data_IF_691766305511
#
_entry.id   IF_691766305511
#
_cell.length_a   1.000
_cell.length_b   1.000
_cell.length_c   1.000
_cell.angle_alpha   90.00
_cell.angle_beta   90.00
_cell.angle_gamma   90.00
#
_symmetry.space_group_name_H-M   'P 1'
#
loop_
_entity.id
_entity.type
_entity.pdbx_description
1 polymer ?
#
# COMPACT_ATOMS: atom_id res chain seq x y z
N UNK A 1 -5.66 -3.15 -8.02
CA UNK A 1 -4.81 -3.24 -9.06
C UNK A 1 -5.80 -4.25 -9.99
N UNK A 2 -5.49 -4.55 -11.33
CA UNK A 2 -6.07 -4.91 -12.62
C UNK A 2 -4.77 -5.45 -13.07
N UNK A 3 -4.59 -6.50 -14.18
CA UNK A 3 -3.85 -6.67 -14.72
C UNK A 3 -4.08 -8.66 -14.96
N UNK A 4 -4.11 -8.38 -16.45
CA UNK A 4 -4.71 -10.16 -17.11
C UNK A 4 -3.58 -10.51 -17.91
N UNK A 5 -3.93 -11.65 -18.56
CA UNK A 5 -3.17 -12.02 -19.30
C UNK A 5 -4.39 -11.73 -20.55
N UNK A 6 -3.21 -11.59 -21.91
CA UNK A 6 -4.32 -11.44 -23.15
C UNK A 6 -4.82 -12.70 -23.91
N UNK A 7 -5.82 -12.35 -24.46
CA UNK A 7 -6.50 -13.90 -25.23
C UNK A 7 -5.54 -14.53 -25.77
N UNK A 8 -4.36 -14.14 -26.98
CA UNK A 8 -3.25 -14.75 -27.25
C UNK A 8 -2.34 -15.15 -26.26
N UNK A 9 -1.85 -14.73 -25.07
CA UNK A 9 -1.23 -15.41 -24.40
C UNK A 9 -2.05 -16.75 -23.60
N UNK A 10 -3.29 -16.43 -22.95
CA UNK A 10 -3.71 -17.56 -22.52
C UNK A 10 -3.53 -18.65 -23.54
N UNK A 11 -4.05 -18.19 -24.85
CA UNK A 11 -3.90 -19.54 -25.61
C UNK A 11 -2.23 -19.95 -26.04
N UNK A 12 -1.77 -19.65 -25.58
CA UNK A 12 -0.28 -19.81 -25.89
C UNK A 12 0.15 -20.69 -24.66
N UNK A 13 -0.45 -20.56 -23.27
CA UNK A 13 -0.01 -21.18 -22.41
C UNK A 13 -0.95 -22.20 -22.12
N UNK A 14 -2.40 -22.69 -22.92
CA UNK A 14 -3.23 -23.23 -23.20
C UNK A 14 -2.31 -24.56 -24.11
N UNK A 15 -2.20 -24.23 -25.35
CA UNK A 15 -1.03 -24.73 -26.21
C UNK A 15 0.02 -25.51 -25.66
N UNK A 16 0.95 -24.73 -24.80
CA UNK A 16 1.82 -25.16 -23.79
C UNK A 16 1.43 -26.31 -22.70
N UNK A 17 0.47 -26.14 -22.23
CA UNK A 17 0.04 -26.87 -21.17
C UNK A 17 1.49 -26.16 -19.80
N UNK A 18 0.83 -24.79 -19.51
CA UNK A 18 1.97 -24.15 -18.72
C UNK A 18 1.09 -24.00 -17.87
N UNK A 19 1.23 -23.85 -16.04
CA UNK A 19 0.69 -23.36 -15.33
C UNK A 19 1.02 -21.96 -15.81
N UNK A 20 -0.16 -21.12 -14.86
CA UNK A 20 -0.03 -20.03 -15.03
C UNK A 20 -1.63 -19.10 -14.31
N UNK A 21 -1.88 -18.00 -13.50
CA UNK A 21 -2.65 -17.87 -12.61
C UNK A 21 -2.63 -16.45 -12.95
N UNK A 22 -4.22 -16.35 -13.13
CA UNK A 22 -4.66 -14.92 -13.86
C UNK A 22 -5.96 -14.50 -12.50
N UNK A 23 -5.26 -13.05 -12.28
CA UNK A 23 -6.35 -12.44 -11.24
C UNK A 23 -6.80 -11.23 -11.95
N UNK A 24 -8.46 -11.01 -12.53
CA UNK A 24 -9.15 -9.71 -12.53
C UNK A 24 -8.69 -8.13 -11.97
N UNK A 25 -8.77 -8.36 -10.87
CA UNK A 25 -8.70 -7.16 -9.76
C UNK A 25 -8.65 -8.24 -8.14
N UNK A 26 -7.97 -7.03 -7.56
CA UNK A 26 -7.76 -6.92 -5.96
C UNK A 26 -8.21 -5.84 -5.32
N UNK A 27 -8.98 -5.79 -4.92
CA UNK A 27 -9.44 -4.69 -3.87
C UNK A 27 -8.85 -5.03 -2.63
N UNK A 28 -7.80 -4.47 -1.40
CA UNK A 28 -7.32 -4.43 -0.41
C UNK A 28 -8.11 -3.71 0.55
N UNK A 29 -8.67 -3.33 1.37
CA UNK A 29 -9.46 -2.18 2.46
C UNK A 29 -8.45 -2.84 3.55
N UNK A 30 -7.82 -1.84 4.49
CA UNK A 30 -7.46 -2.04 5.52
C UNK A 30 -7.61 -1.09 6.65
N UNK A 31 -7.84 -1.42 7.53
CA UNK A 31 -8.16 -0.69 9.01
C UNK A 31 -6.76 -0.50 9.78
N UNK A 32 -6.48 0.19 10.17
CA UNK A 32 -5.27 0.60 10.67
C UNK A 32 -5.36 1.33 11.85
N UNK A 33 -4.87 1.29 12.75
CA UNK A 33 -4.72 2.16 14.17
C UNK A 33 -3.31 2.46 14.64
N UNK A 34 -2.77 3.58 14.87
CA UNK A 34 -1.42 4.17 15.61
C UNK A 34 -1.62 4.60 16.74
N UNK A 35 -0.73 4.51 17.93
CA UNK A 35 -1.04 5.08 19.26
C UNK A 35 0.64 5.45 19.63
N UNK A 36 0.65 6.42 19.87
CA UNK A 36 1.93 7.24 20.45
C UNK A 36 2.59 6.47 22.11
N UNK A 37 3.61 5.57 22.24
CA UNK A 37 3.55 5.58 23.51
C UNK A 37 4.37 6.63 24.24
N UNK A 38 5.84 7.10 23.58
CA UNK A 38 6.20 8.07 23.99
C UNK A 38 7.01 9.12 22.84
N UNK A 39 7.26 10.32 22.71
CA UNK A 39 7.54 11.27 21.67
C UNK A 39 8.63 10.26 20.55
N UNK A 40 8.94 9.27 20.91
CA UNK A 40 9.85 9.09 20.03
C UNK A 40 9.58 7.46 19.61
N UNK A 41 8.44 6.66 20.16
CA UNK A 41 8.02 5.34 20.04
C UNK A 41 6.60 5.34 19.72
N UNK A 42 5.74 4.89 18.63
CA UNK A 42 4.58 4.73 18.81
C UNK A 42 4.46 3.25 17.91
N UNK A 43 3.70 2.63 18.45
CA UNK A 43 2.88 1.32 17.54
C UNK A 43 1.40 1.24 17.09
N UNK A 44 1.97 0.19 16.23
CA UNK A 44 0.78 0.72 15.15
C UNK A 44 0.37 -1.06 14.80
N UNK A 45 -1.23 -0.97 14.28
CA UNK A 45 -2.08 -2.30 14.46
C UNK A 45 -2.53 -1.78 12.82
N UNK A 46 -2.58 -2.91 12.11
CA UNK A 46 -3.00 -3.12 10.46
C UNK A 46 -3.55 -4.48 10.64
N UNK A 47 -4.62 -4.39 10.22
CA UNK A 47 -5.95 -5.65 9.36
C UNK A 47 -6.31 -5.33 8.05
N UNK A 48 -5.61 -6.16 7.24
CA UNK A 48 -6.31 -5.55 5.62
C UNK A 48 -7.49 -7.10 5.82
N UNK A 49 -8.62 -6.51 4.64
CA UNK A 49 -9.43 -7.71 4.31
C UNK A 49 -9.33 -7.61 2.44
N UNK A 50 -8.80 -8.02 1.97
CA UNK A 50 -8.53 -8.79 0.61
C UNK A 50 -9.71 -8.90 -0.12
N UNK A 51 -10.52 -8.78 -0.92
CA UNK A 51 -10.81 -9.68 -2.70
C UNK A 51 -10.43 -9.69 -3.05
N UNK A 52 -9.64 -10.85 -3.74
CA UNK A 52 -9.63 -11.12 -5.43
C UNK A 52 -10.60 -11.37 -5.65
N UNK A 53 -10.88 -10.91 -7.12
CA UNK A 53 -11.77 -11.13 -8.26
C UNK A 53 -11.64 -12.16 -9.34
N UNK A 54 -12.27 -12.55 -10.03
CA UNK A 54 -12.19 -13.55 -10.89
C UNK A 54 -10.82 -14.38 -10.96
N UNK A 55 -10.28 -14.79 -10.19
CA UNK A 55 -9.12 -15.83 -10.00
C UNK A 55 -9.26 -16.75 -11.35
N UNK A 56 -8.80 -16.98 -12.14
CA UNK A 56 -8.58 -17.70 -13.48
C UNK A 56 -7.08 -18.81 -13.48
N UNK A 57 -6.94 -20.11 -13.28
CA UNK A 57 -6.30 -21.04 -13.40
C UNK A 57 -5.84 -21.52 -14.77
N UNK A 58 -4.48 -21.36 -15.32
CA UNK A 58 -4.03 -22.58 -16.89
C UNK A 58 -3.32 -23.85 -16.10
N UNK A 59 -4.18 -24.76 -16.18
CA UNK A 59 -3.98 -26.07 -15.24
C UNK A 59 -3.84 -26.95 -17.11
N UNK A 60 -3.17 -27.83 -17.06
CA UNK A 60 -2.79 -29.10 -18.30
C UNK A 60 -3.50 -28.71 -19.39
N UNK A 61 -3.47 -27.53 -19.90
CA UNK A 61 -4.35 -27.03 -21.07
C UNK A 61 -5.90 -26.85 -21.21
N UNK A 62 -5.91 -26.43 -19.62
CA UNK A 62 -7.29 -25.97 -19.63
C UNK A 62 -7.30 -24.49 -18.68
N UNK A 63 -8.38 -24.04 -18.94
CA UNK A 63 -8.61 -22.66 -18.50
C UNK A 63 -9.66 -22.69 -17.51
N UNK A 64 -9.54 -22.86 -16.36
CA UNK A 64 -10.27 -23.14 -15.05
C UNK A 64 -10.70 -21.60 -14.62
N UNK A 65 -11.93 -21.63 -14.31
CA UNK A 65 -12.75 -20.33 -13.61
C UNK A 65 -12.55 -20.84 -12.05
N UNK A 66 -11.76 -20.28 -10.90
CA UNK A 66 -11.95 -20.74 -9.29
C UNK A 66 -12.75 -19.51 -8.79
N UNK A 67 -13.34 -18.56 -9.64
CA UNK A 67 -13.98 -17.87 -8.62
C UNK A 67 -13.40 -16.56 -7.86
N UNK A 68 -13.58 -16.28 -6.42
CA UNK A 68 -13.02 -15.07 -6.00
C UNK A 68 -12.71 -15.77 -4.30
N UNK A 69 -11.29 -15.05 -4.27
CA UNK A 69 -10.35 -15.62 -3.07
C UNK A 69 -10.87 -14.07 -1.70
N UNK A 70 -11.82 -14.11 -1.19
CA UNK A 70 -12.17 -13.27 -0.15
C UNK A 70 -11.86 -13.74 1.32
N UNK A 71 -11.27 -12.68 2.40
CA UNK A 71 -10.96 -12.77 3.78
C UNK A 71 -10.28 -11.27 4.35
N UNK A 72 -10.30 -12.31 5.77
CA UNK A 72 -9.33 -11.14 6.12
C UNK A 72 -7.67 -11.64 6.01
N UNK A 73 -6.60 -10.56 6.03
CA UNK A 73 -5.36 -11.15 5.78
C UNK A 73 -5.20 -11.07 7.49
N UNK A 74 -3.40 -11.06 7.45
CA UNK A 74 -2.73 -11.45 8.50
C UNK A 74 -2.60 -9.54 9.69
N UNK A 75 -3.11 -9.84 10.70
CA UNK A 75 -2.66 -8.76 11.73
C UNK A 75 -1.62 -8.56 11.59
N UNK A 76 -1.27 -7.02 11.34
CA UNK A 76 0.65 -6.56 11.37
C UNK A 76 0.65 -5.82 12.44
N UNK A 77 1.71 -6.09 13.42
CA UNK A 77 1.83 -5.13 14.43
C UNK A 77 3.42 -4.72 14.05
N UNK A 78 3.60 -3.38 13.82
CA UNK A 78 4.30 -2.82 13.73
C UNK A 78 4.88 -1.36 14.85
N UNK A 79 6.13 -1.42 15.18
CA UNK A 79 6.44 -0.54 16.26
C UNK A 79 7.49 0.45 15.15
N UNK A 80 7.23 1.90 15.67
CA UNK A 80 8.48 2.74 15.02
C UNK A 80 9.04 3.41 16.31
N UNK A 81 10.60 3.39 16.06
CA UNK A 81 10.96 3.81 17.09
C UNK A 81 12.14 5.01 16.49
N UNK A 82 11.24 6.49 16.52
CA UNK A 82 12.57 7.49 16.32
C UNK A 82 13.81 7.91 17.18
N UNK A 83 15.26 7.35 16.35
CA UNK A 83 16.60 7.25 17.22
C UNK A 83 16.87 8.93 16.60
N UNK A 84 16.64 9.39 15.53
CA UNK A 84 17.38 10.45 15.58
C UNK A 84 16.44 11.49 14.89
N UNK A 85 16.09 12.81 15.63
CA UNK A 85 15.54 13.93 15.75
C UNK A 85 16.00 15.24 15.80
N UNK A 86 16.37 16.01 14.25
CA UNK A 86 16.95 17.10 14.62
C UNK A 86 16.37 18.69 14.46
N UNK A 87 15.66 18.97 15.14
CA UNK A 87 14.49 20.01 14.52
C UNK A 87 15.80 21.12 13.51
N UNK A 88 16.75 21.43 14.00
CA UNK A 88 17.81 22.58 13.44
C UNK A 88 17.57 22.51 11.59
N UNK A 89 17.78 20.74 11.32
CA UNK A 89 17.83 20.56 10.19
C UNK A 89 16.58 19.84 9.49
N UNK A 90 15.90 19.76 10.36
CA UNK A 90 14.37 19.20 10.21
C UNK A 90 14.49 17.71 9.44
N UNK A 91 15.17 17.02 10.32
CA UNK A 91 15.70 15.55 9.42
C UNK A 91 15.16 15.12 10.70
N UNK A 92 14.63 13.72 10.58
CA UNK A 92 14.37 12.82 11.13
C UNK A 92 14.60 11.40 10.88
N UNK A 93 14.94 10.30 11.61
CA UNK A 93 15.23 9.12 11.51
C UNK A 93 14.65 7.59 12.52
N UNK A 94 13.70 6.90 11.88
CA UNK A 94 13.34 5.84 12.77
C UNK A 94 13.84 4.47 12.42
N UNK A 95 13.97 3.26 13.34
CA UNK A 95 13.51 2.00 12.76
C UNK A 95 12.61 1.68 13.43
N UNK A 96 12.09 0.80 12.31
CA UNK A 96 10.88 0.02 12.35
C UNK A 96 11.03 -1.37 12.18
N UNK A 97 10.35 -1.98 13.35
CA UNK A 97 10.50 -3.71 14.16
C UNK A 97 8.65 -4.13 14.19
N UNK A 98 8.43 -5.05 13.70
CA UNK A 98 7.17 -5.41 13.46
C UNK A 98 6.85 -7.34 13.32
N UNK A 99 5.78 -7.65 13.08
CA UNK A 99 5.41 -8.50 12.81
C UNK A 99 3.93 -9.30 12.43
N UNK A 100 3.80 -9.78 11.25
CA UNK A 100 2.88 -10.13 10.75
C UNK A 100 2.19 -11.23 11.64
N UNK A 101 0.96 -11.55 11.92
CA UNK A 101 0.11 -12.93 12.68
C UNK A 101 -0.35 -13.62 11.94
N UNK A 102 -0.77 -14.93 11.94
CA UNK A 102 -1.41 -16.04 10.95
C UNK A 102 -2.95 -15.88 11.91
N UNK A 103 -3.49 -14.48 11.74
CA UNK A 103 -4.46 -14.57 11.93
C UNK A 103 -6.02 -14.23 10.80
N UNK A 104 -5.27 -14.36 10.04
CA UNK A 104 -6.39 -14.16 8.85
C UNK A 104 -6.86 -15.63 8.13
N UNK A 105 -7.74 -15.51 7.34
CA UNK A 105 -8.32 -16.68 6.30
C UNK A 105 -7.35 -16.86 5.67
N UNK A 106 -7.35 -18.13 5.76
CA UNK A 106 -5.92 -19.37 4.73
C UNK A 106 -6.66 -20.40 4.22
N UNK A 107 -7.86 -20.92 4.23
CA UNK A 107 -8.61 -21.92 3.98
C UNK A 107 -9.68 -21.51 3.23
N UNK A 108 -9.96 -20.28 2.73
CA UNK A 108 -10.99 -20.34 1.55
C UNK A 108 -10.96 -20.98 -0.01
N UNK A 109 -11.98 -21.26 -0.34
CA UNK A 109 -12.42 -22.66 -1.15
C UNK A 109 -12.62 -21.64 -2.86
N UNK A 110 -12.33 -22.12 -3.59
CA UNK A 110 -12.68 -21.82 -4.90
C UNK A 110 -14.00 -22.36 -5.22
N UNK A 111 -15.03 -21.86 -6.69
CA UNK A 111 -16.01 -22.08 -7.00
C UNK A 111 -16.13 -23.81 -7.43
N UNK A 112 -15.18 -24.59 -7.79
CA UNK A 112 -14.88 -26.28 -7.68
C UNK A 112 -14.97 -26.53 -6.90
N UNK A 113 -15.26 -26.00 -5.33
CA UNK A 113 -15.02 -26.93 -4.02
C UNK A 113 -13.73 -26.93 -3.38
N UNK A 114 -12.35 -26.61 -3.88
CA UNK A 114 -10.99 -27.05 -3.84
C UNK A 114 -10.87 -25.66 -3.11
N UNK A 115 -9.53 -26.08 -2.41
CA UNK A 115 -8.85 -24.42 -0.67
C UNK A 115 -8.00 -24.25 -2.85
N UNK A 116 -7.58 -22.74 -2.20
CA UNK A 116 -6.81 -21.88 -3.06
C UNK A 116 -5.69 -22.16 -2.53
N UNK A 117 -4.83 -21.79 -3.58
CA UNK A 117 -3.37 -22.05 -3.14
C UNK A 117 -3.00 -21.17 -2.07
N UNK A 118 -1.99 -21.43 -0.92
CA UNK A 118 -1.77 -20.36 -0.15
C UNK A 118 -1.02 -18.90 -0.54
N UNK A 119 -0.52 -18.73 -1.71
CA UNK A 119 -0.28 -17.73 -2.49
C UNK A 119 -1.21 -16.63 -2.88
N UNK A 120 -2.29 -17.37 -3.02
CA UNK A 120 -3.85 -16.88 -3.54
C UNK A 120 -4.87 -16.65 -2.63
N UNK A 121 -4.48 -16.76 -1.53
CA UNK A 121 -5.31 -17.24 -0.11
C UNK A 121 -5.02 -15.41 0.34
N UNK A 122 -6.10 -14.56 1.29
CA UNK A 122 -6.10 -13.45 1.88
C UNK A 122 -4.79 -13.50 3.27
N UNK A 123 -4.42 -14.45 3.55
CA UNK A 123 -3.59 -14.89 4.49
C UNK A 123 -2.34 -16.12 4.48
N UNK A 124 -1.22 -15.93 4.40
CA UNK A 124 -0.63 -17.20 4.41
C UNK A 124 -0.91 -18.51 5.83
N UNK A 125 -1.15 -17.85 6.29
CA UNK A 125 -1.31 -18.34 7.65
C UNK A 125 0.35 -18.42 9.03
N UNK A 126 1.41 -17.69 8.35
CA UNK A 126 2.76 -17.76 8.48
C UNK A 126 2.96 -16.66 9.47
N UNK A 127 4.00 -16.93 10.86
CA UNK A 127 4.28 -15.54 11.38
C UNK A 127 5.42 -14.84 10.90
N UNK A 128 5.19 -13.74 10.50
CA UNK A 128 6.58 -13.48 9.40
C UNK A 128 7.23 -11.84 10.19
N UNK A 129 8.30 -12.11 10.50
CA UNK A 129 8.83 -10.30 11.61
C UNK A 129 9.25 -9.84 10.06
N UNK A 130 9.52 -8.20 10.92
CA UNK A 130 9.66 -7.44 9.92
C UNK A 130 10.87 -6.37 10.44
N UNK A 131 11.58 -5.71 9.48
CA UNK A 131 12.33 -5.11 10.32
C UNK A 131 12.85 -3.70 8.75
N UNK A 132 13.02 -2.58 9.71
CA UNK A 132 12.96 -1.25 8.56
C UNK A 132 13.83 -0.07 8.97
N UNK A 133 13.72 0.92 8.07
CA UNK A 133 14.39 2.52 8.00
C UNK A 133 13.26 2.88 7.72
N UNK A 134 13.13 4.20 8.02
CA UNK A 134 12.00 5.11 7.66
C UNK A 134 12.86 6.46 8.06
N UNK A 135 12.97 7.46 7.26
CA UNK A 135 13.48 9.23 7.62
C UNK A 135 12.61 9.72 6.58
N UNK A 136 12.90 11.28 7.10
CA UNK A 136 11.77 12.56 6.77
C UNK A 136 12.82 13.27 6.98
N UNK A 137 12.25 14.68 5.79
CA UNK A 137 12.83 15.78 5.38
C UNK A 137 12.31 16.71 4.95
N UNK A 138 12.32 17.90 5.94
CA UNK A 138 11.65 19.15 4.97
C UNK A 138 12.59 19.87 5.10
N UNK A 139 12.31 20.46 3.61
CA UNK A 139 13.27 21.30 2.71
C UNK A 139 12.84 22.82 3.03
N UNK A 140 13.70 24.03 2.91
CA UNK A 140 13.25 25.25 3.15
C UNK A 140 11.73 25.98 2.47
N UNK A 141 11.67 25.40 1.60
CA UNK A 141 10.44 25.36 0.52
C UNK A 141 9.36 24.71 1.22
N UNK A 142 9.27 24.36 1.83
CA UNK A 142 8.36 23.31 2.58
C UNK A 142 7.97 22.05 1.44
N UNK A 143 8.68 21.69 0.54
CA UNK A 143 8.75 20.16 0.47
C UNK A 143 9.90 19.39 1.74
N UNK A 144 8.62 18.22 1.61
CA UNK A 144 8.96 17.19 2.27
C UNK A 144 9.29 15.80 1.38
N UNK A 145 10.23 15.51 1.71
CA UNK A 145 11.03 14.23 1.67
C UNK A 145 10.73 13.10 2.28
N UNK A 146 9.85 11.95 2.02
CA UNK A 146 9.97 11.04 2.96
C UNK A 146 10.57 9.83 2.17
N UNK A 147 11.16 9.00 3.10
CA UNK A 147 11.56 7.62 2.35
C UNK A 147 11.44 6.40 3.46
N UNK A 148 11.02 4.96 3.30
CA UNK A 148 11.24 3.65 3.91
C UNK A 148 11.14 2.83 3.22
N UNK A 149 12.44 2.00 3.96
CA UNK A 149 12.19 0.30 3.76
C UNK A 149 11.97 -0.55 3.93
N UNK A 150 11.24 -1.28 4.22
CA UNK A 150 10.45 -2.44 5.22
C UNK A 150 10.93 -4.00 4.10
N UNK A 151 11.23 -4.67 5.40
CA UNK A 151 11.81 -6.43 4.83
C UNK A 151 10.70 -7.37 5.66
N UNK A 152 10.06 -7.77 5.34
CA UNK A 152 9.26 -8.95 5.45
C UNK A 152 9.93 -10.26 5.44
N UNK A 153 10.17 -11.20 6.24
CA UNK A 153 10.78 -12.52 6.51
C UNK A 153 10.03 -13.25 6.18
N UNK A 154 9.39 -13.75 5.41
CA UNK A 154 8.04 -14.81 5.02
C UNK A 154 8.88 -16.11 5.55
N UNK A 155 7.76 -16.49 6.55
CA UNK A 155 8.27 -17.96 7.35
C UNK A 155 7.06 -19.38 6.39
N UNK A 156 7.14 -20.27 6.92
CA UNK A 156 6.60 -21.12 6.17
C UNK A 156 4.97 -21.22 7.26
N UNK A 157 3.90 -20.93 6.32
CA UNK A 157 2.62 -21.09 6.45
C UNK A 157 2.02 -22.34 6.63
N UNK A 158 0.55 -22.01 6.03
CA UNK A 158 -0.36 -23.38 5.68
C UNK A 158 0.56 -23.94 4.64
N UNK A 159 -0.31 -25.59 4.75
CA UNK A 159 0.33 -26.40 3.94
C UNK A 159 1.77 -26.67 3.42
N UNK A 160 2.53 -26.17 3.80
CA UNK A 160 4.11 -25.77 4.38
C UNK A 160 4.45 -25.11 2.99
N UNK A 161 3.62 -23.88 2.75
CA UNK A 161 3.92 -22.82 1.95
C UNK A 161 5.03 -21.67 2.60
N UNK A 162 6.08 -20.97 1.79
CA UNK A 162 6.35 -19.91 2.34
C UNK A 162 5.87 -18.94 0.96
N UNK A 163 5.81 -17.98 1.73
CA UNK A 163 5.22 -17.48 0.21
C UNK A 163 6.33 -16.10 -0.38
N UNK A 164 7.53 -16.38 -0.21
CA UNK A 164 8.79 -15.00 -0.60
C UNK A 164 8.80 -14.51 0.47
N UNK A 165 9.63 -13.85 0.95
CA UNK A 165 10.07 -12.97 1.69
C UNK A 165 9.60 -11.21 0.53
N UNK A 166 9.33 -10.42 1.51
CA UNK A 166 8.63 -9.17 0.81
C UNK A 166 9.96 -8.20 1.28
N UNK A 167 10.63 -7.38 0.12
CA UNK A 167 11.42 -6.03 0.03
C UNK A 167 10.72 -5.03 -0.12
N UNK A 168 10.44 -3.84 0.66
CA UNK A 168 9.26 -2.37 -0.07
C UNK A 168 10.66 -1.11 0.52
N UNK A 169 10.55 -0.80 -0.62
CA UNK A 169 11.13 0.67 -0.54
C UNK A 169 10.07 1.66 -1.19
N UNK A 170 9.82 2.56 -0.39
CA UNK A 170 8.90 3.74 -0.89
C UNK A 170 10.11 4.98 -0.45
N UNK A 171 9.60 5.89 -1.80
CA UNK A 171 9.69 7.55 -2.39
C UNK A 171 8.73 8.55 -2.35
N UNK A 172 8.36 9.27 -1.20
CA UNK A 172 7.46 9.79 -1.69
C UNK A 172 8.31 11.53 -1.00
N UNK A 173 7.41 12.55 -2.57
CA UNK A 173 8.06 14.13 -1.96
C UNK A 173 6.33 14.58 -2.39
N UNK A 174 6.22 15.08 -1.02
CA UNK A 174 5.17 16.29 -1.14
C UNK A 174 5.23 17.90 -0.95
N UNK A 175 4.32 18.30 -1.63
CA UNK A 175 4.19 20.02 -1.93
C UNK A 175 3.27 20.44 -1.13
N UNK A 176 3.12 21.24 -0.44
CA UNK A 176 2.05 22.17 -0.27
C UNK A 176 1.57 22.72 -1.17
N UNK A 177 0.33 23.07 -2.00
CA UNK A 177 -0.04 23.97 -2.61
C UNK A 177 -1.20 24.94 -2.34
N UNK A 178 -1.98 24.55 -1.53
CA UNK A 178 -2.60 25.91 -0.79
C UNK A 178 -3.03 25.45 0.98
N UNK A 179 -2.76 26.23 1.60
CA UNK A 179 -3.26 26.40 3.25
C UNK A 179 -3.93 27.77 3.60
N UNK A 180 -5.33 27.44 3.49
CA UNK A 180 -6.54 28.65 4.37
C UNK A 180 -5.86 28.95 5.85
N UNK A 181 -5.20 29.90 6.31
CA UNK A 181 -5.23 30.48 7.55
C UNK A 181 -6.53 31.23 8.07
N UNK A 182 -7.27 30.48 8.96
CA UNK A 182 -8.02 31.35 9.84
C UNK A 182 -6.71 31.95 10.72
N UNK A 183 -6.67 33.26 10.78
CA UNK A 183 -5.93 34.44 12.07
C UNK A 183 -7.53 34.35 12.50
N UNK A 184 -7.38 33.71 13.76
CA UNK A 184 -9.19 34.09 14.41
C UNK A 184 -8.48 35.48 15.30
N UNK A 185 -7.82 36.64 14.96
CA UNK A 185 -7.25 37.78 15.78
C UNK A 185 -6.77 38.86 14.41
N UNK A 186 -7.21 38.83 13.56
CA UNK A 186 -6.71 40.08 12.56
C UNK A 186 -8.01 40.56 12.41
N UNK A 187 -8.44 41.61 13.28
CA UNK A 187 -9.07 43.11 13.35
C UNK A 187 -8.00 44.10 12.88
N UNK A 188 -9.00 44.71 11.59
CA UNK A 188 -8.35 45.27 10.76
C UNK A 188 -6.96 46.22 10.05
N UNK A 189 -7.64 46.19 8.93
CA UNK A 189 -7.14 47.04 7.67
C UNK A 189 -5.61 46.35 6.62
N UNK A 190 -5.80 45.46 5.83
CA UNK A 190 -5.32 46.69 4.42
C UNK A 190 -6.01 45.05 3.36
N UNK A 191 -6.90 45.71 2.76
CA UNK A 191 -7.78 45.55 1.27
C UNK A 191 -5.84 44.86 0.10
N UNK A 192 -5.44 44.09 0.58
CA UNK A 192 -4.91 43.51 -0.45
C UNK A 192 -5.52 42.24 -1.52
N UNK A 193 -6.38 42.82 -2.88
CA UNK A 193 -6.93 41.69 -3.58
C UNK A 193 -6.03 40.32 -3.54
N UNK A 194 -6.28 39.20 -2.52
CA UNK A 194 -5.96 37.71 -2.82
C UNK A 194 -6.52 37.11 -4.24
N UNK A 195 -6.09 36.97 -4.96
CA UNK A 195 -6.59 36.43 -6.22
C UNK A 195 -7.35 34.81 -5.73
N UNK A 196 -8.32 34.92 -5.87
CA UNK A 196 -9.32 33.73 -5.64
C UNK A 196 -8.69 32.51 -6.59
N UNK A 197 -7.90 31.80 -5.88
CA UNK A 197 -7.72 30.53 -6.60
C UNK A 197 -8.90 29.64 -7.16
N UNK A 198 -8.57 28.85 -8.11
CA UNK A 198 -9.63 27.98 -8.63
C UNK A 198 -9.71 26.49 -7.93
N UNK A 199 -9.71 26.78 -6.76
CA UNK A 199 -9.90 25.72 -5.64
C UNK A 199 -11.09 25.93 -4.46
N UNK A 200 -10.74 27.24 -4.75
CA UNK A 200 -11.97 27.93 -3.53
C UNK A 200 -13.59 28.25 -3.94
N UNK A 201 -13.58 27.99 -5.28
CA UNK A 201 -14.71 28.01 -5.90
C UNK A 201 -15.63 26.67 -6.10
N UNK A 202 -14.70 25.35 -5.51
CA UNK A 202 -14.98 24.47 -6.04
C UNK A 202 -15.58 23.33 -4.56
N UNK A 203 -15.40 24.31 -3.69
CA UNK A 203 -15.86 24.03 -1.91
C UNK A 203 -17.28 24.88 -1.90
N UNK A 204 -18.10 23.77 -1.20
CA UNK A 204 -19.15 24.62 -0.51
C UNK A 204 -19.29 25.54 0.53
N UNK A 205 -19.66 26.48 0.82
CA UNK A 205 -20.07 27.67 1.83
C UNK A 205 -19.16 27.25 3.05
N UNK A 206 -20.21 26.49 3.42
CA UNK A 206 -20.05 26.02 4.60
C UNK A 206 -18.72 25.50 5.39
N UNK A 207 -17.76 24.92 4.17
CA UNK A 207 -16.41 24.63 4.36
C UNK A 207 -15.72 25.50 4.34
N UNK A 208 -15.65 26.62 3.93
CA UNK A 208 -15.14 28.00 4.21
C UNK A 208 -14.76 28.08 5.57
N UNK A 209 -15.46 27.74 6.49
CA UNK A 209 -14.98 27.94 7.96
C UNK A 209 -13.92 26.80 8.07
N UNK A 210 -13.53 25.98 7.83
CA UNK A 210 -12.05 25.36 8.21
C UNK A 210 -11.09 25.33 7.68
N UNK A 211 -9.78 25.20 8.97
CA UNK A 211 -8.30 24.44 8.02
C UNK A 211 -8.23 23.75 7.27
N UNK A 212 -8.07 24.11 6.22
CA UNK A 212 -7.91 23.32 4.96
C UNK A 212 -6.26 23.18 4.56
N UNK A 213 -5.50 22.14 4.07
CA UNK A 213 -4.69 21.88 3.64
C UNK A 213 -4.70 21.43 2.29
N UNK A 214 -3.66 21.61 1.24
CA UNK A 214 -3.73 20.07 0.20
C UNK A 214 -2.11 20.42 -0.40
N UNK A 215 -1.92 19.11 -0.50
CA UNK A 215 -0.50 18.95 -0.79
C UNK A 215 -0.37 18.12 -2.09
N UNK A 216 0.68 18.19 -2.89
CA UNK A 216 0.81 17.22 -4.09
C UNK A 216 1.78 16.01 -3.75
N UNK A 217 0.87 15.37 -4.02
CA UNK A 217 2.04 13.61 -3.42
C UNK A 217 2.72 13.28 -5.01
N UNK A 218 3.84 13.02 -4.46
CA UNK A 218 4.74 12.14 -6.05
C UNK A 218 5.31 10.90 -5.11
N UNK A 219 4.87 9.61 -5.83
CA UNK A 219 5.57 8.61 -4.91
C UNK A 219 6.40 7.56 -6.06
N UNK A 220 7.25 7.02 -5.83
CA UNK A 220 7.88 5.97 -6.05
C UNK A 220 7.72 4.70 -4.75
N UNK A 221 7.01 3.97 -5.69
CA UNK A 221 6.78 2.70 -5.02
C UNK A 221 7.55 1.06 -5.15
N UNK A 222 8.34 0.52 -4.39
CA UNK A 222 8.91 -0.40 -5.20
C UNK A 222 8.86 -1.87 -4.54
N UNK A 223 8.13 -2.93 -5.05
CA UNK A 223 7.90 -4.10 -4.43
C UNK A 223 8.96 -5.27 -4.78
N UNK A 224 9.48 -5.94 -4.46
CA UNK A 224 10.62 -7.20 -4.13
C UNK A 224 9.46 -8.14 -3.70
N UNK A 225 9.48 -9.09 -4.31
CA UNK A 225 8.37 -10.11 -3.78
C UNK A 225 10.00 -11.49 -4.10
N UNK A 226 10.36 -12.46 -3.11
CA UNK A 226 10.75 -13.75 -3.47
C UNK A 226 9.57 -14.53 -3.80
N UNK A 227 10.56 -15.89 -4.17
CA UNK A 227 10.05 -16.72 -5.12
C UNK A 227 9.53 -17.60 -3.92
N UNK A 228 7.81 -17.91 -3.72
CA UNK A 228 7.19 -18.53 -2.47
C UNK A 228 8.01 -20.17 -3.35
N UNK A 229 8.18 -20.67 -1.79
CA UNK A 229 8.47 -22.58 -1.83
C UNK A 229 7.27 -23.06 -1.29
N UNK A 230 7.03 -24.54 -1.73
CA UNK A 230 5.74 -25.48 -1.24
C UNK A 230 6.73 -26.68 -0.68
N UNK A 231 7.02 -27.22 0.19
CA UNK A 231 7.68 -28.70 1.17
C UNK A 231 8.89 -28.02 -0.04
N UNK A 232 9.57 -27.17 0.39
CA UNK A 232 11.20 -26.45 0.28
C UNK A 232 11.18 -26.54 -1.36
N UNK A 233 10.22 -26.38 -1.99
CA UNK A 233 10.54 -26.41 -3.49
C UNK A 233 9.67 -25.49 -3.95
N UNK A 234 10.50 -24.48 -5.43
CA UNK A 234 10.20 -23.20 -5.98
C UNK A 234 9.45 -23.05 -6.70
N UNK A 235 8.19 -22.86 -6.39
CA UNK A 235 6.76 -22.24 -7.17
C UNK A 235 7.15 -21.21 -8.28
N UNK A 236 7.04 -22.05 -9.65
CA UNK A 236 7.54 -21.44 -11.22
C UNK A 236 6.37 -20.09 -11.12
N UNK A 237 6.52 -19.44 -11.62
CA UNK A 237 6.21 -18.16 -12.17
C UNK A 237 5.47 -17.23 -11.57
N UNK A 238 5.92 -17.07 -10.11
CA UNK A 238 5.79 -16.08 -8.86
C UNK A 238 7.23 -15.32 -8.51
N UNK A 239 7.04 -14.33 -7.84
CA UNK A 239 8.06 -13.35 -7.17
C UNK A 239 8.74 -11.96 -8.51
N UNK A 240 9.17 -11.04 -8.01
CA UNK A 240 9.81 -10.73 -8.73
C UNK A 240 10.28 -9.10 -8.14
N UNK A 241 10.06 -8.27 -8.84
CA UNK A 241 9.75 -7.09 -8.55
C UNK A 241 9.04 -6.05 -9.42
N UNK A 242 8.42 -5.23 -8.62
CA UNK A 242 7.63 -3.62 -9.18
C UNK A 242 8.31 -2.70 -9.11
N UNK A 243 8.08 -1.55 -9.62
CA UNK A 243 8.20 -0.42 -9.55
C UNK A 243 7.10 0.72 -10.15
N UNK A 244 6.61 1.11 -9.09
CA UNK A 244 5.71 2.04 -10.19
C UNK A 244 5.63 3.63 -9.30
N UNK A 245 4.95 4.25 -10.19
CA UNK A 245 4.84 5.69 -9.99
C UNK A 245 3.62 6.36 -9.53
N UNK A 246 3.41 6.75 -8.72
CA UNK A 246 2.41 7.16 -7.95
C UNK A 246 1.89 8.86 -7.74
N UNK A 247 1.47 9.59 -8.23
CA UNK A 247 0.95 10.63 -8.36
C UNK A 247 -0.16 10.69 -7.62
N UNK A 248 -0.43 11.50 -6.37
CA UNK A 248 -1.46 11.58 -5.76
C UNK A 248 -1.70 13.14 -5.22
N UNK A 249 -2.88 13.49 -4.50
CA UNK A 249 -3.44 14.50 -3.58
C UNK A 249 -3.74 14.25 -2.15
N UNK A 250 -3.40 14.65 -0.97
CA UNK A 250 -3.58 14.78 0.07
C UNK A 250 -4.35 15.91 0.45
N UNK A 251 -5.71 16.14 1.43
CA UNK A 251 -5.89 17.22 1.88
C UNK A 251 -6.41 16.83 3.31
N UNK A 252 -5.90 17.96 3.89
CA UNK A 252 -5.78 17.72 5.79
C UNK A 252 -6.99 19.13 5.97
N UNK A 253 -8.05 18.24 6.82
CA UNK A 253 -8.86 19.23 7.22
C UNK A 253 -8.98 19.43 8.87
N UNK A 254 -8.58 20.85 9.67
CA UNK A 254 -8.85 21.15 11.16
C UNK A 254 -7.95 20.53 11.35
N UNK A 255 -6.10 20.20 10.77
CA UNK A 255 -5.10 19.36 11.15
C UNK A 255 -5.30 17.42 11.74
N UNK A 256 -6.64 17.34 11.87
CA UNK A 256 -6.90 15.78 12.09
C UNK A 256 -7.43 14.77 11.27
N UNK A 257 -8.03 15.46 9.76
CA UNK A 257 -8.39 14.74 9.22
C UNK A 257 -8.28 14.57 7.90
N UNK A 258 -7.36 13.70 7.35
CA UNK A 258 -6.44 13.51 6.13
C UNK A 258 -7.14 12.86 5.54
N UNK A 259 -7.33 13.16 3.95
CA UNK A 259 -8.30 12.12 2.47
C UNK A 259 -6.84 12.23 2.15
N UNK A 260 -6.72 10.94 1.55
CA UNK A 260 -5.48 10.98 0.38
C UNK A 260 -6.04 10.12 -0.78
N UNK A 261 -5.95 10.12 -2.36
CA UNK A 261 -5.94 9.74 -3.44
C UNK A 261 -4.71 9.44 -4.41
N UNK A 262 -4.39 8.65 -4.53
CA UNK A 262 -3.09 8.16 -5.68
C UNK A 262 -3.36 7.23 -6.44
N UNK A 263 -2.82 7.13 -7.95
CA UNK A 263 -2.81 6.87 -8.82
C UNK A 263 -1.51 5.82 -9.26
N UNK A 264 -0.69 4.78 -9.08
CA UNK A 264 0.07 4.25 -9.06
C UNK A 264 0.01 3.41 -10.38
N UNK A 265 0.67 3.86 -11.70
CA UNK A 265 1.24 3.11 -12.44
C UNK A 265 2.60 2.36 -12.59
N UNK A 266 2.49 0.95 -13.17
CA UNK A 266 4.20 0.41 -13.57
C UNK A 266 5.12 0.98 -14.32
N UNK A 267 6.30 1.02 -13.67
CA UNK A 267 7.18 1.29 -14.78
C UNK A 267 8.86 0.44 -15.07
N UNK A 268 8.74 -0.05 -14.08
CA UNK A 268 9.66 -1.31 -13.70
C UNK A 268 8.85 -2.74 -13.55
N UNK A 269 9.01 -3.84 -14.64
CA UNK A 269 8.34 -5.35 -13.86
C UNK A 269 9.21 -6.27 -14.42
N UNK A 270 9.75 -6.88 -13.42
CA UNK A 270 11.14 -7.70 -14.12
C UNK A 270 10.21 -9.36 -12.87
N UNK A 271 9.64 -10.10 -13.34
CA UNK A 271 9.24 -11.26 -13.05
C UNK A 271 10.00 -12.52 -13.13
N UNK A 272 9.89 -13.61 -12.11
CA UNK A 272 10.07 -14.42 -12.40
C UNK A 272 9.37 -15.86 -12.95
N UNK A 273 9.56 -16.35 -14.62
CA UNK A 273 8.56 -16.78 -15.32
C UNK A 273 7.50 -16.05 -15.82
N UNK A 274 6.44 -16.94 -15.65
CA UNK A 274 5.14 -16.12 -16.58
C UNK A 274 4.22 -15.66 -15.87
N UNK A 275 4.02 -13.97 -15.46
CA UNK A 275 3.11 -14.15 -14.72
C UNK A 275 2.51 -12.76 -15.54
N UNK A 276 0.93 -12.56 -14.83
CA UNK A 276 0.34 -11.37 -15.44
C UNK A 276 1.07 -10.05 -14.86
N UNK A 277 0.85 -9.06 -15.43
CA UNK A 277 1.30 -7.43 -15.01
C UNK A 277 0.51 -6.99 -14.43
N UNK A 278 0.76 -5.67 -13.72
CA UNK A 278 0.04 -4.35 -13.14
C UNK A 278 -0.52 -3.87 -14.28
N UNK A 279 -1.48 -3.39 -14.76
CA UNK A 279 -2.17 -2.02 -15.76
C UNK A 279 -2.09 -0.39 -14.62
N UNK A 280 -2.48 -0.75 -13.38
CA UNK A 280 -2.81 0.32 -12.40
C UNK A 280 -2.79 -0.07 -10.86
N UNK A 281 -2.99 0.61 -10.50
CA UNK A 281 -3.32 0.41 -8.71
C UNK A 281 -3.91 1.74 -8.31
N UNK A 282 -4.99 1.84 -7.78
CA UNK A 282 -5.36 2.96 -6.77
C UNK A 282 -5.77 2.98 -5.44
N UNK A 283 -4.40 4.00 -4.73
CA UNK A 283 -5.51 3.98 -3.26
C UNK A 283 -5.88 5.12 -2.84
N UNK A 284 -6.48 4.80 -2.15
CA UNK A 284 -7.46 6.07 -1.19
C UNK A 284 -7.43 5.75 0.41
N UNK A 285 -7.63 6.69 0.75
CA UNK A 285 -7.22 6.50 2.28
C UNK A 285 -7.91 7.92 3.45
N UNK A 286 -8.56 7.10 4.27
CA UNK A 286 -9.03 8.38 5.27
C UNK A 286 -7.90 7.72 6.93
N UNK A 287 -7.39 9.09 7.61
CA UNK A 287 -7.23 9.19 8.45
C UNK A 287 -7.68 9.82 9.35
N UNK A 288 -7.74 9.80 10.65
CA UNK A 288 -8.40 10.77 11.74
C UNK A 288 -7.22 10.99 12.45
N UNK A 289 -7.00 11.74 13.38
CA UNK A 289 -5.93 11.83 14.86
C UNK A 289 -7.16 12.26 15.83
N UNK A 290 -7.08 11.45 17.28
CA UNK A 290 -7.59 11.72 18.25
C UNK A 290 -6.66 12.18 19.64
N UNK A 291 -7.04 13.16 19.97
CA UNK A 291 -5.61 13.43 21.55
C UNK A 291 -5.33 15.30 20.98
N UNK A 292 -4.96 15.35 22.42
CA UNK A 292 -4.49 17.03 22.26
C UNK A 292 -3.47 17.40 22.08
#
# INVERSE_FOLDING_TARGET
>A
NSGRFSQSQISSLISKKQHADDLNSNLTSSLNMAYGITDDLSISASMPFSNGFAFNEVHDGELEQLGNSIGFGGLTLLSQYRFLNSEKHKFQSAFLAGVKLPTGNNSVKADNGETFETVNQPSSGSTDPMLGLAISKTFSNKVNLDANFLYKLSTEGKASTDVGDLASYNVAVSYPVHHTHKDPFQHSHDHKEHKCNIFEKLLPEHVLGQHIAWDLIFEVNTLAQGVPEIDNRRVPNHGGVTVFLSPGVRMTLNDRVVYNISAGFPVVEVYEGKQAGYDFRLFMGLATSFGN
#
